data_IF_673699657385
#
_entry.id   IF_673699657385
#
_cell.length_a   1.000
_cell.length_b   1.000
_cell.length_c   1.000
_cell.angle_alpha   90.00
_cell.angle_beta   90.00
_cell.angle_gamma   90.00
#
_symmetry.space_group_name_H-M   'P 1'
#
loop_
_entity.id
_entity.type
_entity.pdbx_description
1 polymer ?
#
# COMPACT_ATOMS: atom_id res chain seq x y z
N UNK A 1 4.77 14.97 -4.98
CA UNK A 1 4.89 13.84 -3.78
C UNK A 1 5.65 14.10 -3.14
N UNK A 2 4.80 14.60 -1.69
CA UNK A 2 5.54 14.89 -0.08
C UNK A 2 6.34 14.26 0.12
N UNK A 3 7.44 14.93 1.24
CA UNK A 3 8.52 14.78 1.25
C UNK A 3 8.57 13.98 2.86
N UNK A 4 7.29 13.50 3.41
CA UNK A 4 6.61 12.96 4.89
C UNK A 4 6.66 11.56 4.02
N UNK A 5 6.05 11.23 2.67
CA UNK A 5 5.76 10.48 2.22
C UNK A 5 7.36 8.95 1.79
N UNK A 6 8.53 10.19 1.07
CA UNK A 6 9.58 9.44 0.65
C UNK A 6 10.48 9.33 2.09
N UNK A 7 10.16 9.86 3.03
CA UNK A 7 10.96 9.56 4.35
C UNK A 7 10.73 8.57 4.56
N UNK A 8 9.59 8.08 4.87
CA UNK A 8 8.63 7.05 6.01
C UNK A 8 8.41 5.82 4.15
N UNK A 9 8.96 5.92 3.30
CA UNK A 9 9.51 4.66 2.24
C UNK A 9 11.34 4.44 2.54
N UNK A 10 11.89 5.89 2.41
CA UNK A 10 13.35 5.15 2.85
C UNK A 10 13.22 4.41 3.98
N UNK A 11 12.55 4.56 5.26
CA UNK A 11 12.57 4.21 6.65
C UNK A 11 12.33 2.54 6.64
N UNK A 12 11.11 2.42 5.74
CA UNK A 12 10.57 1.25 5.36
C UNK A 12 12.26 0.39 4.83
N UNK A 13 12.65 1.49 3.50
CA UNK A 13 13.67 0.32 3.06
C UNK A 13 14.99 -0.16 3.34
N UNK A 14 14.99 0.92 4.38
CA UNK A 14 16.02 0.61 5.42
C UNK A 14 16.04 -0.35 6.31
N UNK A 15 15.02 -0.38 6.94
CA UNK A 15 14.79 -1.38 8.08
C UNK A 15 14.35 -2.67 7.52
N UNK A 16 13.54 -2.81 6.06
CA UNK A 16 13.77 -4.08 5.64
C UNK A 16 14.95 -4.57 5.09
N UNK A 17 15.89 -3.98 4.54
CA UNK A 17 17.77 -4.52 4.50
C UNK A 17 18.26 -5.05 5.87
N UNK A 18 17.96 -4.21 7.13
CA UNK A 18 18.37 -4.44 8.07
C UNK A 18 17.75 -6.58 8.49
N UNK A 19 16.12 -6.13 8.12
CA UNK A 19 15.75 -7.82 7.93
C UNK A 19 16.17 -8.87 7.24
N UNK A 20 16.96 -8.46 6.30
CA UNK A 20 16.91 -9.10 5.17
C UNK A 20 16.13 -10.00 4.60
N UNK A 21 15.15 -8.52 4.22
CA UNK A 21 14.04 -9.00 3.72
C UNK A 21 13.84 -8.22 2.10
N UNK A 22 14.30 -8.82 1.19
CA UNK A 22 13.75 -7.86 -0.36
C UNK A 22 12.47 -7.64 -0.73
N UNK A 23 12.43 -6.49 -0.88
CA UNK A 23 11.65 -5.83 -1.21
C UNK A 23 11.38 -5.20 -2.70
N UNK A 24 10.68 -5.14 -3.49
CA UNK A 24 10.69 -4.10 -4.96
C UNK A 24 9.56 -3.30 -4.38
N UNK A 25 9.81 -2.11 -5.50
CA UNK A 25 9.77 -0.69 -4.94
C UNK A 25 8.85 -0.03 -6.25
N UNK A 26 7.86 0.13 -6.50
CA UNK A 26 7.16 0.92 -7.83
C UNK A 26 6.54 1.68 -7.28
N UNK A 27 6.78 3.13 -8.03
CA UNK A 27 6.11 4.27 -7.50
C UNK A 27 5.14 4.92 -8.47
N UNK A 28 3.84 5.14 -8.06
CA UNK A 28 2.70 5.30 -8.63
C UNK A 28 2.55 7.10 -8.68
N UNK A 29 3.06 7.74 -10.27
CA UNK A 29 3.16 8.62 -10.34
C UNK A 29 3.82 9.51 -8.76
N UNK A 30 2.88 10.38 -8.41
CA UNK A 30 2.55 11.53 -7.46
C UNK A 30 1.85 11.21 -6.17
N UNK A 31 1.19 10.03 -6.18
CA UNK A 31 0.33 9.63 -5.31
C UNK A 31 0.97 8.86 -3.97
N UNK A 32 1.90 8.11 -4.63
CA UNK A 32 2.78 6.92 -3.81
C UNK A 32 3.32 5.82 -4.04
N UNK A 33 3.56 4.57 -3.63
CA UNK A 33 4.20 3.91 -3.47
C UNK A 33 3.56 2.89 -3.41
N UNK A 34 3.87 1.53 -4.10
CA UNK A 34 3.79 0.05 -4.03
C UNK A 34 5.02 -0.63 -3.24
N UNK A 35 4.85 -1.36 -2.51
CA UNK A 35 6.05 -2.13 -2.16
C UNK A 35 5.26 -3.94 -2.48
N UNK A 36 6.57 -4.32 -2.97
CA UNK A 36 6.01 -5.87 -2.81
C UNK A 36 7.59 -6.95 -2.27
N UNK A 37 6.82 -8.28 -1.95
CA UNK A 37 7.91 -9.03 -1.40
C UNK A 37 8.69 -9.17 -2.59
N UNK A 38 9.58 -10.16 -2.29
CA UNK A 38 10.55 -11.09 -3.57
C UNK A 38 9.80 -11.54 -4.38
N UNK A 39 8.47 -12.44 -3.83
CA UNK A 39 7.88 -13.33 -4.74
C UNK A 39 6.64 -12.76 -5.21
N UNK A 40 6.26 -11.37 -4.68
CA UNK A 40 5.31 -10.48 -5.05
C UNK A 40 4.01 -11.01 -5.04
N UNK A 41 3.99 -12.07 -3.87
CA UNK A 41 2.67 -12.73 -2.93
C UNK A 41 2.05 -11.91 -1.92
N UNK A 42 2.63 -10.76 -1.22
CA UNK A 42 2.52 -9.74 -0.39
C UNK A 42 3.13 -8.61 -0.95
N UNK A 43 1.84 -7.60 -1.30
CA UNK A 43 1.75 -6.25 -2.01
C UNK A 43 1.10 -5.28 -1.02
N UNK A 44 1.71 -3.91 -0.61
CA UNK A 44 1.02 -2.74 0.61
C UNK A 44 1.46 -1.47 -0.63
N UNK A 45 0.10 -1.08 -1.00
CA UNK A 45 0.26 0.62 -1.32
C UNK A 45 0.72 1.37 -0.52
N UNK A 46 1.09 2.31 -0.60
CA UNK A 46 1.25 3.74 0.86
C UNK A 46 1.69 4.34 -0.03
N UNK A 47 0.73 5.67 0.34
CA UNK A 47 0.18 7.33 0.08
C UNK A 47 -0.50 7.72 0.78
N UNK A 48 -0.55 9.13 0.36
CA UNK A 48 -1.50 10.12 1.07
C UNK A 48 -3.10 9.76 1.02
N UNK A 49 -3.36 10.22 2.10
CA UNK A 49 -4.95 9.72 2.09
C UNK A 49 -5.56 11.34 2.74
N UNK A 50 -6.53 11.42 2.37
CA UNK A 50 -7.28 13.21 2.68
C UNK A 50 -8.52 12.53 3.51
N UNK A 51 -8.10 12.65 4.83
CA UNK A 51 -9.51 12.28 5.90
C UNK A 51 -9.94 13.26 6.01
N UNK A 52 -11.35 13.29 6.54
CA UNK A 52 -12.29 14.58 7.17
C UNK A 52 -11.61 14.17 8.56
N UNK A 53 -11.69 15.28 9.53
CA UNK A 53 -11.19 15.67 10.72
C UNK A 53 -12.64 15.81 11.46
N UNK A 54 -13.00 15.82 13.25
CA UNK A 54 -13.97 15.83 13.59
C UNK A 54 -14.60 17.18 13.40
N UNK A 55 -13.90 18.34 12.63
CA UNK A 55 -14.31 19.84 12.23
C UNK A 55 -14.76 19.61 10.69
N UNK A 56 -14.97 18.39 10.49
CA UNK A 56 -15.27 18.36 8.57
C UNK A 56 -14.02 19.17 7.73
N UNK A 57 -12.78 19.34 8.61
CA UNK A 57 -11.85 19.70 7.92
C UNK A 57 -10.94 18.72 7.14
N UNK A 58 -10.59 18.86 5.59
CA UNK A 58 -9.68 18.20 5.16
C UNK A 58 -8.01 17.74 5.77
N UNK A 59 -7.52 16.66 6.18
CA UNK A 59 -6.77 16.89 6.85
C UNK A 59 -5.28 15.05 5.86
N UNK A 60 -4.45 15.93 5.16
CA UNK A 60 -3.68 15.07 4.39
C UNK A 60 -2.81 13.82 5.26
N UNK A 61 -3.03 12.40 5.71
CA UNK A 61 -2.39 11.50 6.47
C UNK A 61 -1.90 10.76 5.72
N UNK A 62 -0.70 10.06 6.32
CA UNK A 62 0.02 8.96 5.45
C UNK A 62 -0.96 7.89 5.69
N UNK A 63 -1.55 6.90 4.80
CA UNK A 63 -2.02 5.46 4.39
C UNK A 63 -1.60 4.77 4.21
N UNK A 64 -1.61 3.71 4.16
CA UNK A 64 -0.96 2.16 3.73
C UNK A 64 -2.43 0.83 3.15
N UNK A 65 -2.46 0.08 2.08
CA UNK A 65 -2.95 -0.88 1.96
C UNK A 65 -2.20 -2.19 1.52
N UNK A 66 -2.96 -2.93 2.08
CA UNK A 66 -2.87 -4.69 1.30
C UNK A 66 -3.41 -4.46 0.57
N UNK A 67 -2.74 -5.35 -0.80
CA UNK A 67 -3.13 -5.89 -1.71
C UNK A 67 -3.25 -7.42 -1.92
N UNK A 68 -4.67 -7.97 -2.20
CA UNK A 68 -4.43 -9.43 -2.41
C UNK A 68 -4.89 -9.92 -3.89
N UNK A 69 -3.31 -10.23 -4.65
CA UNK A 69 -2.68 -9.73 -5.53
C UNK A 69 -3.88 -11.12 -6.50
N UNK A 70 -4.43 -11.97 -5.34
CA UNK A 70 -5.35 -13.27 -6.34
C UNK A 70 -6.82 -12.51 -6.79
N UNK A 71 -7.16 -12.25 -5.97
CA UNK A 71 -8.83 -11.34 -6.38
C UNK A 71 -8.18 -9.88 -6.93
N UNK A 72 -7.63 -9.35 -7.03
CA UNK A 72 -6.83 -8.22 -8.34
C UNK A 72 -6.58 -8.86 -9.23
N UNK A 73 -6.06 -10.03 -9.86
CA UNK A 73 -5.72 -11.09 -11.08
C UNK A 73 -7.26 -11.49 -11.20
N UNK A 74 -8.07 -11.78 -10.35
CA UNK A 74 -9.37 -12.41 -10.45
C UNK A 74 -10.27 -11.16 -10.94
N UNK A 75 -10.41 -10.16 -10.48
CA UNK A 75 -11.46 -8.97 -10.75
C UNK A 75 -10.83 -8.35 -12.06
N UNK A 76 -9.02 -8.37 -12.53
CA UNK A 76 -8.72 -7.62 -13.59
C UNK A 76 -9.36 -8.92 -14.83
N UNK A 77 -9.14 -10.07 -14.54
CA UNK A 77 -9.41 -10.96 -15.66
C UNK A 77 -11.10 -11.00 -16.15
N UNK A 78 -12.02 -10.90 -14.94
CA UNK A 78 -12.93 -10.66 -15.32
C UNK A 78 -13.90 -9.19 -15.80
N UNK A 79 -12.44 -8.61 -16.32
CA UNK A 79 -12.67 -6.82 -16.92
C UNK A 79 -13.25 -5.94 -16.14
N UNK A 80 -13.03 -5.99 -14.64
CA UNK A 80 -13.29 -5.01 -13.58
C UNK A 80 -12.39 -3.71 -14.25
N UNK A 81 -12.88 -2.45 -13.78
CA UNK A 81 -12.24 -1.53 -13.87
C UNK A 81 -11.31 -1.29 -12.90
N UNK A 82 -10.40 -0.23 -12.63
CA UNK A 82 -9.86 -0.56 -11.51
C UNK A 82 -10.36 0.37 -10.40
N UNK A 83 -11.29 1.85 -10.98
CA UNK A 83 -11.72 2.29 -10.31
C UNK A 83 -13.69 1.59 -9.63
N UNK A 84 -13.83 0.70 -10.45
CA UNK A 84 -14.91 -0.36 -10.45
C UNK A 84 -14.00 -1.38 -8.80
N UNK A 85 -12.93 -2.01 -9.20
CA UNK A 85 -12.21 -2.89 -8.04
C UNK A 85 -12.21 -1.85 -6.47
N UNK A 86 -11.79 -0.53 -6.64
CA UNK A 86 -11.40 0.30 -5.41
C UNK A 86 -13.07 0.60 -5.10
N UNK A 87 -14.06 0.97 -5.58
CA UNK A 87 -15.47 1.46 -5.19
C UNK A 87 -16.47 -0.21 -4.65
N UNK A 88 -16.42 -1.01 -5.27
CA UNK A 88 -17.12 -1.99 -5.70
C UNK A 88 -16.13 -3.12 -4.43
N UNK A 89 -15.39 -3.13 -4.69
CA UNK A 89 -13.96 -4.52 -3.99
C UNK A 89 -13.68 -3.88 -3.10
N UNK A 90 -13.45 -2.74 -2.82
CA UNK A 90 -12.56 -2.42 -1.35
C UNK A 90 -12.34 -3.21 -0.23
N UNK A 91 -13.36 -3.82 0.53
CA UNK A 91 -12.50 -4.41 1.40
C UNK A 91 -12.49 -5.93 0.70
N UNK A 92 -12.44 -6.49 -0.33
CA UNK A 92 -12.07 -7.67 -0.60
C UNK A 92 -11.03 -7.38 -1.38
N UNK A 93 -10.29 -6.78 -1.79
CA UNK A 93 -9.12 -6.43 -2.39
C UNK A 93 -8.27 -5.94 -1.84
N UNK A 94 -8.18 -4.35 -1.43
CA UNK A 94 -7.90 -3.29 -0.49
C UNK A 94 -8.01 -3.39 0.73
N UNK A 95 -7.73 -4.25 1.71
CA UNK A 95 -7.29 -4.35 3.37
C UNK A 95 -6.56 -2.91 4.06
N UNK A 96 -6.70 -1.70 4.61
CA UNK A 96 -6.59 -0.57 5.42
C UNK A 96 -5.65 -1.24 6.13
N UNK A 97 -4.18 -0.77 6.24
CA UNK A 97 -3.47 -1.12 7.47
C UNK A 97 -2.40 0.00 8.23
N UNK A 98 -2.23 -0.30 9.26
CA UNK A 98 -1.28 0.55 10.06
C UNK A 98 -0.06 0.75 9.23
N UNK A 99 0.48 2.19 9.13
CA UNK A 99 1.86 2.33 8.76
C UNK A 99 3.17 1.57 8.73
N UNK A 100 2.79 1.16 10.31
CA UNK A 100 3.66 0.45 11.22
C UNK A 100 3.44 -0.66 10.94
N UNK A 101 2.52 -1.50 10.09
CA UNK A 101 2.36 -2.70 10.14
C UNK A 101 2.87 -2.99 9.06
N UNK A 102 3.65 -2.45 8.04
CA UNK A 102 3.78 -2.39 6.94
C UNK A 102 4.90 -3.33 6.66
N UNK A 103 6.26 -3.36 7.52
CA UNK A 103 6.89 -4.10 7.44
C UNK A 103 6.66 -5.45 7.76
N UNK A 104 6.48 -5.35 8.69
CA UNK A 104 5.53 -6.77 9.71
C UNK A 104 4.28 -7.72 7.88
N UNK A 105 3.92 -6.87 7.43
CA UNK A 105 3.08 -7.55 6.47
C UNK A 105 3.99 -8.15 5.28
N UNK A 106 5.08 -7.39 5.08
CA UNK A 106 5.76 -7.37 3.61
C UNK A 106 6.96 -8.71 4.01
N UNK A 107 7.30 -8.55 5.15
CA UNK A 107 8.59 -9.23 6.06
C UNK A 107 8.06 -10.40 6.51
N UNK A 108 7.07 -10.69 7.21
CA UNK A 108 6.63 -11.81 7.80
C UNK A 108 6.85 -13.57 6.59
N UNK A 109 7.97 -14.51 7.23
CA UNK A 109 8.14 -15.56 7.14
C UNK A 109 7.17 -16.36 7.11
N UNK A 110 6.44 -16.82 6.10
CA UNK A 110 5.56 -18.15 6.27
C UNK A 110 6.07 -19.37 6.08
#
# INVERSE_FOLDING_TARGET
>A
MDRTVKLMVSDILHQANDLDCNLSLKRVENEGYIFGNEKKTRVVAVGLLNILNEEDEEEAVIGAFTIDVSKYKWADAEGFSQDQMIDDLRGEIFNLIGVDEVLDYLCHKI
#
